data_IF_324133205933
#
_entry.id   IF_324133205933
#
_cell.length_a   1.000
_cell.length_b   1.000
_cell.length_c   1.000
_cell.angle_alpha   90.00
_cell.angle_beta   90.00
_cell.angle_gamma   90.00
#
_symmetry.space_group_name_H-M   'P 1'
#
loop_
_entity.id
_entity.type
_entity.pdbx_description
1 polymer ?
#
# COMPACT_ATOMS: atom_id res chain seq x y z
N UNK A 1 -21.16 -15.96 1.63
CA UNK A 1 -20.32 -14.49 1.97
C UNK A 1 -20.87 -12.92 2.10
N UNK A 2 -20.26 -12.53 2.52
CA UNK A 2 -21.14 -10.64 2.71
C UNK A 2 -21.16 -10.09 1.69
N UNK A 3 -22.26 -10.09 0.74
CA UNK A 3 -22.46 -9.18 -0.52
C UNK A 3 -22.72 -7.42 -0.05
N UNK A 4 -22.56 -7.48 1.31
CA UNK A 4 -22.97 -5.82 1.47
C UNK A 4 -21.48 -5.40 2.13
N UNK A 5 -19.82 -5.55 2.09
CA UNK A 5 -18.64 -5.39 2.17
C UNK A 5 -18.74 -4.15 1.70
N UNK A 6 -18.54 -3.02 2.70
CA UNK A 6 -18.46 -1.37 2.62
C UNK A 6 -16.76 -1.54 2.17
N UNK A 7 -15.98 -0.51 1.49
CA UNK A 7 -14.59 -0.35 0.80
C UNK A 7 -14.32 1.13 1.02
N UNK A 8 -13.00 1.19 1.74
CA UNK A 8 -12.80 2.92 1.54
C UNK A 8 -10.93 2.89 1.40
N UNK A 9 -11.06 3.61 0.11
CA UNK A 9 -9.24 4.07 -0.15
C UNK A 9 -9.02 4.82 0.42
N UNK A 10 -8.15 5.04 1.61
CA UNK A 10 -7.21 6.57 1.95
C UNK A 10 -6.29 6.81 1.10
N UNK A 11 -6.12 7.58 0.06
CA UNK A 11 -5.11 8.42 -0.71
C UNK A 11 -5.68 8.04 -2.13
N UNK A 12 -5.73 9.79 -2.69
CA UNK A 12 -5.76 9.61 -4.07
C UNK A 12 -4.67 9.91 -4.86
N UNK A 13 -3.60 8.70 -4.48
CA UNK A 13 -2.56 9.46 -5.53
C UNK A 13 -2.65 8.22 -6.85
N UNK A 14 -1.42 7.73 -7.29
CA UNK A 14 -1.27 6.96 -8.53
C UNK A 14 -1.85 5.50 -8.10
N UNK A 15 -1.74 4.83 -7.03
CA UNK A 15 -2.05 3.73 -6.16
C UNK A 15 -3.64 3.79 -6.22
N UNK A 16 -4.10 4.90 -5.30
CA UNK A 16 -5.58 4.85 -4.61
C UNK A 16 -6.51 5.28 -5.94
N UNK A 17 -6.46 6.28 -6.40
CA UNK A 17 -7.32 5.91 -7.74
C UNK A 17 -7.67 5.06 -8.67
N UNK A 18 -5.83 4.31 -8.60
CA UNK A 18 -6.07 3.27 -9.30
C UNK A 18 -6.92 1.93 -8.89
N UNK A 19 -7.28 1.51 -7.51
CA UNK A 19 -7.79 0.68 -6.43
C UNK A 19 -8.99 1.26 -6.34
N UNK A 20 -9.39 2.48 -6.41
CA UNK A 20 -10.55 2.81 -5.88
C UNK A 20 -11.75 2.79 -7.12
N UNK A 21 -10.86 2.99 -8.45
CA UNK A 21 -11.79 2.60 -9.81
C UNK A 21 -11.82 1.51 -9.98
N UNK A 22 -10.63 0.21 -9.97
CA UNK A 22 -10.54 -1.21 -9.87
C UNK A 22 -11.76 -1.78 -9.35
N UNK A 23 -11.90 -1.26 -8.02
CA UNK A 23 -13.20 -1.80 -6.90
C UNK A 23 -14.33 -1.80 -7.67
N UNK A 24 -14.42 -0.18 -8.05
CA UNK A 24 -15.79 0.29 -8.28
C UNK A 24 -16.37 -0.41 -9.65
N UNK A 25 -15.63 -0.76 -10.32
CA UNK A 25 -15.35 -1.19 -11.77
C UNK A 25 -15.66 -2.96 -11.26
N UNK A 26 -15.67 -3.33 -10.49
CA UNK A 26 -15.63 -4.87 -9.95
C UNK A 26 -17.19 -4.73 -9.26
N UNK A 27 -18.30 -3.73 -9.17
CA UNK A 27 -19.32 -3.35 -8.54
C UNK A 27 -19.38 -2.91 -7.18
N UNK A 28 -18.07 -2.94 -6.18
CA UNK A 28 -18.17 -2.61 -5.25
C UNK A 28 -18.26 -1.32 -5.01
N UNK A 29 -19.28 -1.20 -3.19
CA UNK A 29 -19.14 -0.10 -3.01
C UNK A 29 -17.61 0.52 -2.46
N UNK A 30 -17.28 2.07 -2.94
CA UNK A 30 -16.14 2.28 -2.65
C UNK A 30 -16.63 3.52 -2.17
N UNK A 31 -16.06 3.98 -1.04
CA UNK A 31 -15.46 5.47 -0.45
C UNK A 31 -13.84 5.86 -0.89
N UNK A 32 -13.38 6.97 -1.98
CA UNK A 32 -12.28 7.89 -1.74
C UNK A 32 -12.25 9.21 -0.70
N UNK A 33 -11.28 8.73 0.20
CA UNK A 33 -10.78 9.65 0.95
C UNK A 33 -9.15 10.19 0.85
N UNK A 34 -9.19 11.70 0.75
CA UNK A 34 -7.74 12.51 0.14
C UNK A 34 -7.91 13.52 0.95
N UNK A 35 -7.08 13.47 2.07
CA UNK A 35 -6.50 14.79 3.18
C UNK A 35 -6.63 16.24 2.35
N UNK A 36 -6.47 16.50 1.06
CA UNK A 36 -6.61 18.15 0.51
C UNK A 36 -7.77 17.20 -0.93
N UNK A 37 -8.93 18.15 -0.41
CA UNK A 37 -9.81 18.35 -1.26
C UNK A 37 -9.31 18.32 -2.70
N UNK A 38 -8.64 19.69 -3.03
CA UNK A 38 -8.49 19.86 -4.53
C UNK A 38 -8.05 18.32 -4.94
N UNK A 39 -7.32 17.91 -4.55
CA UNK A 39 -6.85 16.59 -5.25
C UNK A 39 -8.00 16.02 -5.84
N UNK A 40 -8.88 15.65 -5.32
CA UNK A 40 -10.53 15.25 -5.24
C UNK A 40 -11.57 16.30 -6.26
N UNK A 41 -11.35 16.71 -6.29
CA UNK A 41 -12.32 17.86 -6.49
C UNK A 41 -13.37 17.43 -8.01
N UNK A 42 -12.17 17.60 -8.66
CA UNK A 42 -13.13 16.86 -9.89
C UNK A 42 -13.09 15.09 -10.24
N UNK A 43 -12.59 14.09 -9.03
CA UNK A 43 -13.14 12.89 -8.69
C UNK A 43 -15.28 13.34 -7.88
N UNK A 44 -15.04 13.84 -7.39
CA UNK A 44 -16.27 14.26 -6.90
C UNK A 44 -16.98 14.69 -7.57
N UNK A 45 -17.35 16.15 -8.90
CA UNK A 45 -17.69 16.57 -9.22
C UNK A 45 -17.79 15.54 -10.49
N UNK A 46 -17.42 14.64 -10.71
CA UNK A 46 -17.44 13.25 -11.89
C UNK A 46 -18.26 12.36 -11.28
N UNK A 47 -18.49 11.74 -9.81
CA UNK A 47 -18.66 11.09 -9.61
C UNK A 47 -17.70 9.39 -10.05
N UNK A 48 -16.40 9.47 -9.98
CA UNK A 48 -15.67 8.73 -10.64
C UNK A 48 -14.27 9.10 -11.33
N UNK A 49 -13.53 7.86 -11.74
CA UNK A 49 -12.08 7.40 -11.76
C UNK A 49 -12.45 6.96 -13.52
N UNK A 50 -11.90 7.29 -14.51
CA UNK A 50 -11.14 6.71 -15.55
C UNK A 50 -10.27 5.86 -15.27
N UNK A 51 -10.37 4.21 -15.39
CA UNK A 51 -9.28 3.30 -15.39
C UNK A 51 -9.01 3.14 -16.62
N UNK A 52 -7.67 2.81 -17.46
CA UNK A 52 -7.35 1.87 -18.25
C UNK A 52 -6.59 1.21 -17.31
N UNK A 53 -6.35 0.01 -18.39
CA UNK A 53 -5.88 -1.63 -17.72
C UNK A 53 -6.41 -2.74 -18.76
N UNK A 54 -5.04 -2.25 -19.78
CA UNK A 54 -4.66 -3.25 -21.00
C UNK A 54 -5.10 -4.42 -20.37
N UNK A 55 -5.85 -5.52 -21.18
CA UNK A 55 -6.25 -6.74 -20.39
C UNK A 55 -6.86 -7.54 -19.48
N UNK A 56 -7.67 -6.26 -18.87
CA UNK A 56 -8.58 -6.48 -17.53
C UNK A 56 -9.55 -5.26 -17.79
N UNK A 57 -9.92 -5.18 -16.31
CA UNK A 57 -11.27 -4.41 -15.52
C UNK A 57 -11.30 -2.75 -16.40
N UNK A 58 -11.33 -2.22 -17.04
CA UNK A 58 -11.39 -1.03 -17.85
C UNK A 58 -12.71 -0.04 -17.74
N UNK A 59 -12.37 1.48 -18.14
CA UNK A 59 -13.69 2.35 -17.72
C UNK A 59 -13.52 2.95 -16.70
N UNK A 60 -15.54 3.28 -16.73
CA UNK A 60 -15.40 4.67 -15.48
C UNK A 60 -16.21 3.99 -14.20
N UNK A 61 -14.88 4.06 -13.54
CA UNK A 61 -15.31 3.15 -12.21
C UNK A 61 -16.54 4.48 -11.32
N UNK A 62 -17.53 4.27 -11.01
CA UNK A 62 -18.21 5.03 -10.45
C UNK A 62 -18.09 4.66 -8.65
N UNK A 63 -17.74 5.60 -8.03
CA UNK A 63 -17.52 5.72 -6.80
C UNK A 63 -18.95 6.26 -5.70
N UNK A 64 -19.27 5.42 -4.48
CA UNK A 64 -20.22 5.53 -3.70
C UNK A 64 -19.92 6.70 -3.03
N UNK A 65 -18.63 7.54 -2.72
CA UNK A 65 -18.48 8.84 -2.32
C UNK A 65 -17.14 8.90 -2.42
N UNK A 66 -16.51 10.25 -2.09
CA UNK A 66 -15.52 11.37 -2.51
C UNK A 66 -15.66 12.00 -1.30
N UNK A 67 -14.60 11.94 -0.50
CA UNK A 67 -14.42 13.16 0.78
C UNK A 67 -12.87 13.31 1.57
N UNK A 68 -13.19 14.43 1.89
CA UNK A 68 -11.88 14.89 2.82
C UNK A 68 -12.13 14.72 4.08
N UNK A 69 -13.17 14.47 4.48
CA UNK A 69 -13.82 14.06 5.76
C UNK A 69 -13.24 12.71 6.42
N UNK A 70 -12.70 12.48 7.42
CA UNK A 70 -11.60 11.08 8.14
C UNK A 70 -12.93 10.46 8.51
N UNK A 71 -13.62 10.97 9.56
CA UNK A 71 -15.39 10.24 9.99
C UNK A 71 -16.10 9.76 8.96
N UNK A 72 -16.22 10.93 7.65
CA UNK A 72 -17.10 10.30 6.70
C UNK A 72 -16.95 8.92 5.62
N UNK A 73 -15.38 8.96 5.36
CA UNK A 73 -14.69 8.29 5.52
C UNK A 73 -14.56 6.63 5.73
N UNK A 74 -14.42 6.19 7.06
CA UNK A 74 -14.37 5.26 8.06
C UNK A 74 -16.04 5.03 8.38
N UNK A 75 -16.84 5.70 8.54
CA UNK A 75 -18.04 4.98 8.81
C UNK A 75 -18.78 3.89 7.93
N UNK A 76 -19.20 3.13 8.71
CA UNK A 76 -19.70 1.84 8.59
C UNK A 76 -18.42 0.97 7.71
N UNK A 77 -17.28 1.44 7.32
CA UNK A 77 -16.61 0.87 6.48
C UNK A 77 -15.86 -0.37 6.85
N UNK A 78 -15.77 -1.16 6.16
CA UNK A 78 -15.47 -3.04 6.69
C UNK A 78 -13.80 -3.19 6.27
N UNK A 79 -13.59 -2.99 5.33
CA UNK A 79 -12.04 -3.15 4.70
C UNK A 79 -11.67 -1.54 4.03
N UNK A 80 -10.77 -0.89 4.93
CA UNK A 80 -10.11 0.30 4.45
C UNK A 80 -8.47 0.04 3.74
N UNK A 81 -8.16 0.82 2.60
CA UNK A 81 -6.88 0.76 1.96
C UNK A 81 -6.48 1.61 1.84
N UNK A 82 -5.00 1.65 2.98
CA UNK A 82 -4.80 3.12 3.06
C UNK A 82 -3.69 3.04 1.95
N UNK A 83 -3.49 3.25 1.06
CA UNK A 83 -2.49 3.41 0.03
C UNK A 83 -2.44 5.01 0.09
N UNK A 84 -1.29 5.07 0.40
CA UNK A 84 -0.20 6.40 0.64
C UNK A 84 1.30 6.23 1.33
N UNK A 85 2.09 7.09 1.22
CA UNK A 85 4.05 6.87 1.24
C UNK A 85 3.70 6.20 2.69
N UNK A 86 4.90 5.48 3.09
CA UNK A 86 4.83 4.90 4.32
C UNK A 86 4.89 6.61 5.07
N UNK A 87 5.87 7.49 5.21
CA UNK A 87 6.21 8.68 5.55
C UNK A 87 4.86 9.07 6.35
N UNK A 88 3.72 9.22 5.16
CA UNK A 88 2.56 9.49 5.81
C UNK A 88 1.69 8.41 6.49
N UNK A 89 1.65 7.39 6.79
CA UNK A 89 1.79 6.19 8.13
C UNK A 89 1.26 6.84 9.25
N UNK A 90 1.89 7.51 9.89
CA UNK A 90 1.63 8.41 11.54
C UNK A 90 0.87 8.88 11.36
N UNK A 91 0.85 10.11 10.41
CA UNK A 91 -0.47 11.30 10.20
C UNK A 91 -1.65 10.86 9.87
N UNK A 92 -1.68 9.65 9.06
CA UNK A 92 -2.73 9.48 9.07
C UNK A 92 -3.40 8.24 9.81
N UNK A 93 -2.61 7.91 10.40
CA UNK A 93 -2.88 6.89 11.59
C UNK A 93 -3.75 7.93 13.12
N UNK A 94 -3.04 9.31 13.26
CA UNK A 94 -3.53 9.90 14.26
C UNK A 94 -4.90 10.50 13.88
N UNK A 95 -5.40 10.98 12.27
CA UNK A 95 -6.39 11.47 11.73
C UNK A 95 -7.61 10.19 11.75
N UNK A 96 -6.83 8.95 11.68
CA UNK A 96 -8.01 7.65 11.56
C UNK A 96 -8.62 7.45 13.00
N UNK A 97 -7.56 7.75 13.93
CA UNK A 97 -7.65 6.83 15.45
C UNK A 97 -9.19 7.08 15.96
N UNK A 98 -9.85 8.83 16.23
CA UNK A 98 -11.20 8.92 17.01
C UNK A 98 -12.02 8.48 16.15
N UNK A 99 -11.88 7.77 15.08
CA UNK A 99 -13.56 7.37 13.77
C UNK A 99 -13.10 5.68 14.11
N UNK A 100 -12.08 4.88 14.22
CA UNK A 100 -12.17 3.93 13.81
C UNK A 100 -12.87 2.86 14.82
N UNK A 101 -13.40 1.53 14.38
CA UNK A 101 -14.79 1.27 15.05
C UNK A 101 -14.13 -0.42 15.23
N UNK A 102 -14.38 -1.22 16.19
CA UNK A 102 -14.20 -2.53 15.83
C UNK A 102 -14.23 -3.59 14.92
N UNK A 103 -13.34 -4.29 14.71
CA UNK A 103 -13.86 -5.09 14.00
C UNK A 103 -13.02 -4.87 12.10
N UNK A 104 -13.34 -3.40 11.83
CA UNK A 104 -12.49 -2.68 11.04
C UNK A 104 -11.07 -3.23 10.68
N UNK A 105 -10.93 -3.71 8.98
CA UNK A 105 -9.60 -4.10 9.03
C UNK A 105 -9.00 -2.86 8.15
N UNK A 106 -8.29 -2.06 8.44
CA UNK A 106 -7.12 -1.15 7.92
C UNK A 106 -5.75 -2.10 7.41
N UNK A 107 -5.82 -2.26 5.99
CA UNK A 107 -4.78 -2.58 5.45
C UNK A 107 -4.18 -1.94 4.53
N UNK A 108 -2.29 -1.72 5.07
CA UNK A 108 -1.78 -1.03 4.29
C UNK A 108 -0.95 -1.01 3.41
N UNK A 109 -0.93 -0.24 2.16
CA UNK A 109 -0.54 -0.31 0.75
C UNK A 109 0.39 0.07 0.26
N UNK A 110 1.80 -0.39 0.32
CA UNK A 110 2.48 -1.42 1.50
C UNK A 110 2.48 -0.80 2.62
N UNK A 111 2.59 -1.69 3.73
CA UNK A 111 3.13 -1.23 5.29
C UNK A 111 4.93 -1.25 5.20
N UNK A 112 5.66 -1.67 4.44
CA UNK A 112 6.79 -1.18 4.25
C UNK A 112 7.51 -1.55 5.42
N UNK A 113 8.50 -1.30 6.18
CA UNK A 113 9.53 -1.83 7.15
C UNK A 113 8.66 -1.24 8.19
N UNK A 114 7.98 -1.83 9.05
CA UNK A 114 7.48 -2.07 10.43
C UNK A 114 6.05 -0.61 10.26
N UNK A 115 5.72 -0.76 8.97
CA UNK A 115 4.40 0.24 8.78
C UNK A 115 2.88 -0.05 9.81
N UNK A 116 2.67 -1.55 9.91
CA UNK A 116 1.68 -2.11 10.92
C UNK A 116 2.25 -1.63 11.98
N UNK A 117 3.00 -1.79 12.50
CA UNK A 117 3.46 -1.13 13.93
C UNK A 117 3.47 -0.32 14.29
N UNK A 118 3.69 0.65 13.32
CA UNK A 118 4.19 2.00 13.54
C UNK A 118 2.64 2.40 13.96
N UNK A 119 1.71 1.87 12.98
CA UNK A 119 0.48 2.64 12.70
C UNK A 119 -0.63 1.94 13.86
N UNK A 120 -0.32 0.85 14.48
CA UNK A 120 -0.92 0.30 15.11
C UNK A 120 -0.41 0.81 16.67
N UNK A 121 1.12 1.45 16.92
CA UNK A 121 1.03 2.08 18.24
C UNK A 121 0.56 3.41 18.69
N UNK A 122 0.68 3.96 16.98
CA UNK A 122 0.11 5.56 16.81
C UNK A 122 -1.66 5.78 17.03
N UNK A 123 -2.36 4.58 17.18
CA UNK A 123 -3.80 5.03 16.81
C UNK A 123 -3.64 4.58 18.48
N UNK A 124 -3.20 4.02 19.24
CA UNK A 124 -3.58 3.54 20.83
C UNK A 124 -2.53 4.60 21.74
N UNK A 125 -1.61 5.40 21.06
CA UNK A 125 -1.18 6.65 21.54
C UNK A 125 -2.33 8.00 21.35
N UNK A 126 -2.80 7.86 20.27
CA UNK A 126 -3.90 9.03 19.85
C UNK A 126 -5.16 8.62 20.61
N UNK A 127 -5.08 7.40 21.80
CA UNK A 127 -6.05 6.90 22.57
C UNK A 127 -7.59 6.50 22.13
N UNK A 128 -7.16 5.32 20.91
CA UNK A 128 -8.11 4.74 20.30
C UNK A 128 -8.51 3.38 21.21
N UNK A 129 -9.44 3.29 21.30
CA UNK A 129 -9.95 2.18 22.16
C UNK A 129 -10.56 1.14 21.59
N UNK A 130 -10.93 1.31 20.71
CA UNK A 130 -11.89 -0.06 19.52
C UNK A 130 -10.88 -0.54 18.96
N UNK A 131 -10.89 -2.21 18.81
CA UNK A 131 -10.06 -2.75 18.19
C UNK A 131 -10.14 -3.40 16.40
N UNK A 132 -9.35 -2.41 15.53
CA UNK A 132 -9.71 -2.21 14.87
C UNK A 132 -8.19 -3.51 14.49
N UNK A 133 -8.33 -4.25 13.30
CA UNK A 133 -7.34 -5.30 12.47
C UNK A 133 -6.36 -4.75 11.67
N UNK A 134 -5.34 -4.58 12.24
CA UNK A 134 -4.08 -3.71 11.63
C UNK A 134 -3.34 -4.64 10.93
N UNK A 135 -3.24 -4.64 9.38
CA UNK A 135 -2.41 -5.09 8.51
C UNK A 135 -1.72 -4.66 7.52
N UNK A 136 -0.56 -5.29 6.68
CA UNK A 136 -0.31 -4.89 5.95
C UNK A 136 0.12 -5.66 4.87
N UNK A 137 0.23 -5.44 3.06
CA UNK A 137 1.12 -5.98 2.46
C UNK A 137 2.27 -5.91 2.62
N UNK A 138 2.98 -6.53 1.68
CA UNK A 138 4.86 -6.69 1.57
C UNK A 138 5.34 -5.60 0.33
N UNK A 139 3.83 -5.46 -0.34
CA UNK A 139 4.04 -4.53 -1.97
C UNK A 139 3.01 -4.20 -2.07
N UNK A 140 3.19 -2.98 -2.58
CA UNK A 140 1.43 -2.56 -3.45
C UNK A 140 1.40 -3.85 -4.90
N UNK A 141 0.33 -3.91 -4.80
CA UNK A 141 -0.70 -4.97 -5.91
C UNK A 141 -0.56 -4.27 -6.94
N UNK A 142 -0.33 -2.80 -7.74
CA UNK A 142 -0.25 -2.68 -8.58
C UNK A 142 1.18 -1.99 -9.55
N UNK A 143 1.54 -2.41 -10.40
CA UNK A 143 2.44 -0.93 -11.20
C UNK A 143 0.71 -0.48 -11.71
N UNK A 144 0.99 1.07 -11.40
CA UNK A 144 -0.25 1.91 -11.50
C UNK A 144 0.76 3.39 -11.46
N UNK A 145 -0.45 4.76 -12.42
CA UNK A 145 0.15 5.48 -12.61
C UNK A 145 -1.48 6.61 -12.61
N UNK A 146 -1.54 7.52 -11.95
CA UNK A 146 -2.30 8.67 -12.23
C UNK A 146 -1.78 9.67 -13.25
N UNK A 147 -2.81 9.53 -14.46
CA UNK A 147 -2.59 9.75 -15.83
C UNK A 147 -3.45 11.64 -15.99
N UNK A 148 -4.09 11.71 -14.92
CA UNK A 148 -4.33 13.27 -14.48
C UNK A 148 -5.38 13.08 -13.42
N UNK A 149 -6.34 14.57 -13.06
CA UNK A 149 -7.34 14.59 -12.16
C UNK A 149 -8.01 13.83 -11.40
N UNK A 150 -8.96 12.75 -12.33
CA UNK A 150 -9.86 11.88 -12.15
C UNK A 150 -9.28 10.31 -13.63
N UNK A 151 -8.10 10.43 -13.72
CA UNK A 151 -7.72 9.02 -14.48
C UNK A 151 -6.59 8.75 -13.65
N UNK A 152 -6.13 7.07 -14.16
CA UNK A 152 -5.34 6.54 -13.62
C UNK A 152 -5.18 4.97 -14.40
N UNK A 153 -3.85 4.50 -14.48
CA UNK A 153 -3.86 3.13 -15.72
C UNK A 153 -3.34 2.40 -14.61
N UNK A 154 -3.51 1.24 -14.86
CA UNK A 154 -3.00 -0.12 -14.11
C UNK A 154 -2.42 -0.63 -15.58
N UNK A 155 -0.66 -0.90 -15.12
CA UNK A 155 0.04 -1.48 -16.33
C UNK A 155 0.27 -2.68 -15.94
N UNK A 156 0.34 -3.45 -14.99
CA UNK A 156 0.20 -5.00 -14.10
C UNK A 156 -0.56 -4.87 -13.27
N UNK A 157 -1.15 -5.95 -12.66
CA UNK A 157 -1.14 -6.50 -11.56
C UNK A 157 -0.41 -8.02 -11.24
N UNK A 158 0.20 -7.64 -9.85
CA UNK A 158 0.87 -8.82 -8.87
C UNK A 158 0.28 -10.03 -8.90
N UNK A 159 0.88 -11.13 -9.08
CA UNK A 159 0.38 -12.38 -8.91
C UNK A 159 -0.43 -12.99 -8.14
N UNK A 160 0.70 -12.66 -7.16
CA UNK A 160 0.95 -13.13 -5.68
C UNK A 160 1.22 -11.68 -5.18
N UNK A 161 1.03 -11.23 -4.06
CA UNK A 161 1.40 -10.35 -2.80
C UNK A 161 1.60 -10.80 -1.62
N UNK A 162 2.50 -11.22 -0.69
CA UNK A 162 2.06 -11.61 0.62
C UNK A 162 1.37 -10.51 1.74
N UNK A 163 0.62 -10.77 2.28
CA UNK A 163 0.39 -10.00 3.61
C UNK A 163 0.23 -10.43 4.95
N UNK A 164 0.75 -9.86 5.76
CA UNK A 164 0.19 -10.00 7.35
C UNK A 164 -0.36 -9.06 8.12
N UNK A 165 -1.27 -9.67 9.11
CA UNK A 165 -2.08 -9.01 10.39
C UNK A 165 -0.86 -9.15 11.43
N UNK A 166 -1.72 -7.89 12.31
CA UNK A 166 -1.07 -7.80 13.58
C UNK A 166 -2.37 -7.59 14.95
N UNK A 167 -2.52 -9.05 15.44
CA UNK A 167 -1.48 -10.16 15.80
C UNK A 167 -1.85 -10.91 14.67
N UNK A 168 -0.48 -11.61 13.83
CA UNK A 168 -0.83 -12.78 12.81
C UNK A 168 -2.08 -13.75 13.04
N UNK A 169 -2.39 -13.74 14.15
CA UNK A 169 -3.79 -14.86 14.36
C UNK A 169 -5.14 -14.31 13.55
N UNK A 170 -5.12 -13.06 13.27
CA UNK A 170 -5.94 -12.56 12.02
C UNK A 170 -6.07 -12.48 10.39
N UNK A 171 -4.67 -13.22 10.29
CA UNK A 171 -4.09 -13.27 8.77
C UNK A 171 -5.77 -14.01 8.60
N UNK A 172 -5.91 -14.84 9.24
CA UNK A 172 -7.36 -15.75 7.85
C UNK A 172 -8.13 -15.03 7.60
N UNK A 173 -8.96 -13.82 8.73
CA UNK A 173 -9.93 -13.08 8.71
C UNK A 173 -9.80 -11.70 8.19
N UNK A 174 -8.37 -11.22 7.74
CA UNK A 174 -7.91 -10.25 6.54
C UNK A 174 -8.03 -10.68 5.15
N UNK A 175 -7.12 -12.20 5.22
CA UNK A 175 -7.05 -12.98 3.83
C UNK A 175 -8.51 -12.97 3.41
N UNK A 176 -9.44 -13.44 3.96
CA UNK A 176 -10.90 -13.37 3.48
C UNK A 176 -11.81 -12.39 3.12
N UNK A 177 -11.45 -11.59 3.59
CA UNK A 177 -11.84 -9.85 3.14
C UNK A 177 -11.19 -9.52 2.22
N UNK A 178 -10.33 -9.71 2.27
CA UNK A 178 -9.23 -9.17 1.05
C UNK A 178 -9.59 -9.59 -0.18
N UNK A 179 -9.86 -11.19 -0.32
CA UNK A 179 -9.83 -11.94 -1.02
C UNK A 179 -11.37 -11.61 -1.78
N UNK A 180 -12.06 -11.08 -1.12
CA UNK A 180 -13.77 -10.45 -1.80
C UNK A 180 -13.53 -9.44 -3.33
N UNK A 181 -11.98 -8.94 -3.32
CA UNK A 181 -11.61 -7.88 -4.26
C UNK A 181 -10.39 -8.16 -4.90
N UNK A 182 -9.31 -9.23 -4.34
CA UNK A 182 -7.86 -9.10 -5.05
C UNK A 182 -7.25 -10.86 -4.11
N UNK A 183 -7.69 -11.82 -4.89
CA UNK A 183 -7.23 -13.46 -4.08
C UNK A 183 -5.82 -13.21 -4.52
N UNK A 184 -4.92 -12.18 -5.25
CA UNK A 184 -3.41 -12.30 -5.35
C UNK A 184 -2.66 -12.05 -3.73
N UNK A 185 -3.49 -11.68 -2.94
CA UNK A 185 -3.14 -12.04 -1.29
C UNK A 185 -2.93 -13.28 -1.10
N UNK A 186 -1.83 -13.75 -0.12
CA UNK A 186 -1.28 -14.98 0.42
C UNK A 186 -0.99 -14.52 1.63
N UNK A 187 -1.12 -15.44 2.46
CA UNK A 187 -0.45 -15.07 3.74
C UNK A 187 1.06 -15.50 3.65
N UNK A 188 1.49 -14.26 4.38
CA UNK A 188 2.90 -13.63 4.45
C UNK A 188 3.70 -14.17 6.03
N UNK A 189 2.40 -14.83 6.65
CA UNK A 189 3.06 -15.20 8.36
C UNK A 189 2.91 -14.20 9.51
N UNK A 190 3.97 -13.07 9.31
CA UNK A 190 3.81 -12.10 10.03
C UNK A 190 3.91 -10.69 9.80
N UNK A 191 3.94 -9.50 10.34
CA UNK A 191 4.68 -8.13 10.05
C UNK A 191 6.11 -8.01 9.84
N UNK A 192 6.25 -8.57 10.76
CA UNK A 192 8.25 -8.45 10.84
C UNK A 192 8.72 -9.12 9.89
N UNK A 193 7.65 -10.24 9.16
CA UNK A 193 8.20 -10.86 7.45
C UNK A 193 8.42 -10.04 6.51
N UNK A 194 6.62 -9.74 6.37
CA UNK A 194 6.88 -8.40 5.46
C UNK A 194 7.08 -7.92 5.53
N UNK A 195 7.51 -7.06 6.67
CA UNK A 195 7.90 -5.71 6.79
C UNK A 195 9.73 -5.46 6.45
N UNK A 196 10.35 -6.79 7.11
CA UNK A 196 11.95 -7.18 6.69
C UNK A 196 11.65 -7.75 5.19
N UNK A 197 11.14 -7.92 4.27
CA UNK A 197 10.89 -8.30 2.77
C UNK A 197 11.01 -7.43 2.37
N UNK A 198 10.62 -6.19 2.78
CA UNK A 198 11.21 -5.13 1.79
C UNK A 198 12.02 -4.58 0.75
N UNK A 199 12.49 -5.18 -0.24
CA UNK A 199 13.25 -5.06 -0.88
C UNK A 199 13.98 -3.60 -1.39
N UNK A 200 12.29 -2.89 -1.45
CA UNK A 200 12.88 -1.34 -1.73
C UNK A 200 13.51 -0.61 -1.05
N UNK A 201 13.96 -1.10 0.56
CA UNK A 201 14.72 -0.55 1.68
C UNK A 201 16.10 -0.46 1.11
N UNK A 202 16.88 -2.03 0.33
CA UNK A 202 17.85 -2.35 0.31
C UNK A 202 18.45 -1.29 -1.23
N UNK A 203 17.36 -1.50 -1.98
CA UNK A 203 17.51 -1.18 -3.50
C UNK A 203 17.73 0.69 -3.43
N UNK A 204 16.54 1.05 -3.43
CA UNK A 204 16.08 2.03 -3.73
C UNK A 204 17.63 3.47 -3.69
N UNK A 205 17.50 3.40 -1.60
CA UNK A 205 18.33 4.10 -1.22
C UNK A 205 19.68 4.30 -1.86
N UNK A 206 20.03 2.43 -1.61
CA UNK A 206 21.29 2.38 -1.83
C UNK A 206 21.87 3.35 -3.66
N UNK A 207 21.10 2.78 -4.27
CA UNK A 207 21.15 3.30 -6.17
C UNK A 207 20.96 4.64 -5.96
N UNK A 208 20.14 5.22 -5.16
CA UNK A 208 19.70 6.49 -5.41
C UNK A 208 21.05 7.53 -4.57
N UNK A 209 21.80 6.69 -3.56
CA UNK A 209 22.84 8.02 -2.81
C UNK A 209 24.11 7.08 -3.93
N UNK A 210 24.42 6.20 -3.87
CA UNK A 210 25.92 6.14 -5.15
C UNK A 210 25.56 6.60 -6.42
N UNK A 211 24.61 7.24 -6.70
CA UNK A 211 24.47 7.71 -8.01
C UNK A 211 24.22 9.21 -8.28
N UNK A 212 24.25 9.58 -6.98
CA UNK A 212 23.39 11.20 -6.66
C UNK A 212 24.00 12.35 -7.72
N UNK A 213 25.35 12.29 -7.66
CA UNK A 213 25.71 13.39 -8.94
C UNK A 213 25.31 12.81 -10.29
N UNK A 214 24.87 11.52 -10.51
CA UNK A 214 24.72 10.82 -12.46
C UNK A 214 23.14 11.53 -11.83
N UNK A 215 22.38 11.43 -10.88
CA UNK A 215 20.71 11.47 -11.02
C UNK A 215 20.78 13.40 -11.34
N UNK A 216 21.59 14.26 -10.74
CA UNK A 216 21.67 15.65 -10.50
C UNK A 216 21.92 15.78 -12.03
N UNK A 217 23.02 15.69 -12.33
CA UNK A 217 23.37 16.23 -13.83
C UNK A 217 22.94 15.55 -15.00
N UNK A 218 22.28 14.62 -14.91
CA UNK A 218 21.36 13.94 -16.10
C UNK A 218 20.22 14.45 -16.19
N UNK A 219 19.48 15.21 -15.04
CA UNK A 219 18.47 14.87 -14.58
C UNK A 219 17.59 13.77 -14.44
N UNK A 220 18.07 12.71 -14.16
CA UNK A 220 17.31 11.55 -13.71
C UNK A 220 17.41 10.43 -15.30
N UNK A 221 17.98 11.25 -16.21
CA UNK A 221 17.69 10.80 -17.69
C UNK A 221 19.13 9.09 -17.55
N UNK A 222 18.84 7.76 -17.15
CA UNK A 222 19.36 7.06 -17.01
C UNK A 222 18.26 5.58 -16.38
N UNK A 223 18.64 4.44 -16.92
CA UNK A 223 18.02 3.32 -16.64
C UNK A 223 18.19 3.07 -15.57
N UNK A 224 17.47 3.19 -13.96
CA UNK A 224 18.04 3.31 -12.71
C UNK A 224 18.16 1.97 -12.29
N UNK A 225 17.77 0.88 -12.47
CA UNK A 225 17.97 -0.37 -12.50
C UNK A 225 19.18 -1.07 -13.13
N UNK A 226 19.70 -0.40 -14.13
CA UNK A 226 20.25 -1.14 -14.97
C UNK A 226 21.80 -0.22 -14.73
N UNK A 227 21.23 1.07 -15.48
CA UNK A 227 22.69 1.98 -15.92
C UNK A 227 23.16 2.09 -13.89
N UNK A 228 22.25 2.45 -13.20
CA UNK A 228 22.59 2.58 -11.88
C UNK A 228 23.39 2.05 -10.77
N UNK A 229 23.12 0.37 -11.34
CA UNK A 229 23.87 -0.94 -11.03
C UNK A 229 24.97 -1.64 -11.20
N UNK A 230 25.84 -0.36 -10.97
CA UNK A 230 27.28 -0.76 -11.57
C UNK A 230 27.85 -2.15 -10.44
N UNK A 231 28.78 -3.17 -10.99
CA UNK A 231 29.31 -4.05 -9.99
C UNK A 231 30.21 -3.57 -8.40
N UNK A 232 30.21 -2.25 -8.36
CA UNK A 232 30.34 -1.60 -7.07
C UNK A 232 29.53 -1.38 -6.35
N UNK A 233 28.24 -0.71 -7.06
CA UNK A 233 26.76 -0.53 -6.09
C UNK A 233 26.47 -1.79 -6.37
N UNK A 234 26.29 -2.78 -6.59
CA UNK A 234 26.10 -4.53 -6.39
C UNK A 234 26.49 -5.06 -5.39
N UNK A 235 28.44 -4.76 -5.21
CA UNK A 235 28.62 -5.31 -4.04
C UNK A 235 28.06 -4.43 -2.82
N UNK A 236 27.84 -3.04 -2.41
CA UNK A 236 26.91 -2.43 -1.67
C UNK A 236 25.98 -2.96 -1.11
N UNK A 237 24.45 -3.17 -2.37
CA UNK A 237 23.45 -3.86 -2.12
C UNK A 237 23.60 -5.24 -1.81
N UNK A 238 24.35 -6.00 -2.08
CA UNK A 238 24.74 -7.52 -0.87
C UNK A 238 25.28 -7.06 0.54
N UNK A 239 25.87 -6.19 0.40
CA UNK A 239 26.46 -5.88 2.08
C UNK A 239 25.08 -5.56 3.03
N UNK A 240 24.00 -4.23 2.48
CA UNK A 240 22.96 -3.87 3.02
C UNK A 240 22.05 -4.85 3.03
N UNK A 241 21.77 -6.04 2.09
CA UNK A 241 20.99 -7.37 2.19
C UNK A 241 21.21 -8.12 3.57
N UNK A 242 22.66 -8.35 3.31
CA UNK A 242 23.55 -8.99 4.70
C UNK A 242 23.15 -8.57 5.62
N UNK A 243 22.69 -7.19 6.18
CA UNK A 243 22.55 -6.68 7.24
C UNK A 243 20.94 -6.83 7.65
N UNK A 244 20.12 -7.10 6.77
CA UNK A 244 18.98 -6.95 6.68
C UNK A 244 18.38 -8.10 7.38
N UNK A 245 19.21 -9.32 6.29
CA UNK A 245 18.88 -10.92 7.04
C UNK A 245 19.19 -10.83 7.89
N UNK A 246 20.22 -10.71 8.39
CA UNK A 246 21.15 -10.60 9.81
C UNK A 246 19.62 -10.59 11.07
N UNK A 247 19.60 -9.30 10.60
CA UNK A 247 18.37 -8.72 11.30
C UNK A 247 17.55 -9.76 11.37
N UNK A 248 16.81 -9.99 10.55
CA UNK A 248 15.57 -10.96 10.63
C UNK A 248 16.31 -11.82 11.05
N UNK A 249 17.62 -13.07 10.55
CA UNK A 249 17.53 -14.02 11.59
C UNK A 249 17.87 -14.09 13.04
N UNK A 250 18.29 -12.74 13.78
CA UNK A 250 18.07 -12.41 15.02
C UNK A 250 16.73 -12.48 15.55
N UNK A 251 15.45 -12.40 14.82
CA UNK A 251 14.19 -12.08 14.78
C UNK A 251 13.56 -13.46 14.80
N UNK A 252 14.17 -14.25 14.94
CA UNK A 252 13.71 -16.25 14.05
C UNK A 252 13.48 -16.06 13.23
N UNK A 253 13.59 -15.17 12.31
CA UNK A 253 12.82 -15.29 10.53
C UNK A 253 13.88 -15.28 9.55
N UNK A 254 13.12 -16.27 8.39
CA UNK A 254 13.99 -16.55 7.00
C UNK A 254 13.85 -15.01 6.22
N UNK A 255 14.49 -13.95 5.89
CA UNK A 255 14.08 -12.84 5.09
C UNK A 255 14.47 -13.59 3.92
N UNK A 256 14.06 -13.33 3.12
CA UNK A 256 14.46 -13.59 1.11
C UNK A 256 16.03 -12.34 0.86
N UNK A 257 16.63 -13.49 0.19
CA UNK A 257 18.03 -12.44 -0.08
C UNK A 257 17.37 -11.90 -1.23
N UNK A 258 18.32 -10.55 -1.60
CA UNK A 258 17.88 -9.78 -2.44
C UNK A 258 18.30 -10.76 -4.05
N UNK A 259 19.48 -11.52 -4.23
CA UNK A 259 19.64 -12.59 -4.88
C UNK A 259 18.20 -13.89 -5.20
N UNK A 260 17.62 -14.00 -3.77
CA UNK A 260 17.01 -14.91 -4.27
C UNK A 260 15.31 -13.73 -4.51
N UNK A 261 15.41 -12.76 -4.41
CA UNK A 261 14.04 -12.14 -4.60
C UNK A 261 14.36 -11.45 -6.59
N UNK A 262 15.72 -11.59 -7.06
CA UNK A 262 16.10 -11.05 -8.63
C UNK A 262 15.27 -12.49 -9.18
#
# INVERSE_FOLDING_TARGET
MNDHMKYTVIGAGNGGKSMAAHMALMGKEVTLYNRTFANIEVIAERGGIDLENPGGLAGFGRLAKVTDNMQVALDGADLIMVVIPSSAHREVAKLMAPYLQDGQIVLLHPGRTCGAIEFHQTILQEGCTTKPIIAEAETFIFASRSEGPSQARIFRIKESVPLAALPATQNQKVLEAVHTVYPQYVNGGNVLKTGLNNMGAVFHPTITLLNAGWIETTHGDFQFYIDGVSPSVAKLLEVVDRERCTVASALGLRARTGLEWL
#
